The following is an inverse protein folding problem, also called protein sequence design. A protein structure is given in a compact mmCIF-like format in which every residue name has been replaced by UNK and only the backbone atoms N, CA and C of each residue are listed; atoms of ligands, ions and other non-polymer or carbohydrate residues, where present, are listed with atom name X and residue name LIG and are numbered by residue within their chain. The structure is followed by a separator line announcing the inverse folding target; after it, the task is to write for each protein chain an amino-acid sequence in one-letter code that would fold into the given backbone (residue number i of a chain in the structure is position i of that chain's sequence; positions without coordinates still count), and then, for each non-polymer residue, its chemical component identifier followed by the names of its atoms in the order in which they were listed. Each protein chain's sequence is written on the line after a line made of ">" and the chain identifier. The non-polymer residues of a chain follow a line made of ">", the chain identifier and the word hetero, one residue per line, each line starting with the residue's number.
data_IF_779986587566
#
_entry.id   IF_779986587566
#
_cell.length_a   1.000
_cell.length_b   1.000
_cell.length_c   1.000
_cell.angle_alpha   90.00
_cell.angle_beta   90.00
_cell.angle_gamma   90.00
#
_symmetry.space_group_name_H-M   'P 1'
#
loop_
_entity.id
_entity.type
_entity.pdbx_description
1 polymer ?
#
# COMPACT_ATOMS: atom_id res chain seq x y z
N UNK A 1 10.81 9.52 6.90
CA UNK A 1 11.46 8.54 7.93
C UNK A 1 12.91 7.35 8.25
N UNK A 2 13.52 7.69 8.52
CA UNK A 2 14.94 7.33 8.60
C UNK A 2 14.55 5.86 9.41
N UNK A 3 14.29 4.55 9.02
CA UNK A 3 14.54 3.40 10.05
C UNK A 3 15.32 3.55 11.37
N UNK A 4 15.18 3.73 12.30
CA UNK A 4 15.58 4.23 13.71
C UNK A 4 15.03 2.28 13.52
N UNK A 5 16.19 1.71 13.94
CA UNK A 5 15.62 0.26 14.34
C UNK A 5 15.00 0.19 15.60
N UNK A 6 13.51 0.32 15.47
CA UNK A 6 12.70 -0.33 16.52
C UNK A 6 13.34 -0.76 18.08
N UNK A 7 13.35 -0.14 19.14
CA UNK A 7 14.59 -1.07 20.00
C UNK A 7 13.73 -1.58 20.90
N UNK A 8 14.38 -2.81 21.95
CA UNK A 8 13.76 -3.28 22.68
C UNK A 8 12.44 -2.75 23.46
N UNK A 9 13.08 -1.66 23.88
CA UNK A 9 12.51 -0.43 24.75
C UNK A 9 11.03 -0.26 23.82
N UNK A 10 11.08 0.07 22.38
CA UNK A 10 10.26 0.96 21.38
C UNK A 10 9.39 -0.33 21.61
N UNK A 11 9.42 -1.13 21.70
CA UNK A 11 8.31 -2.81 21.69
C UNK A 11 7.76 -2.64 22.87
N UNK A 12 8.18 -2.77 23.70
CA UNK A 12 7.89 -3.08 25.43
C UNK A 12 6.78 -1.97 25.23
N UNK A 13 6.86 -0.56 24.97
CA UNK A 13 6.22 0.38 25.43
C UNK A 13 4.71 0.81 23.56
N UNK A 14 5.18 0.20 23.19
CA UNK A 14 4.11 0.08 22.52
C UNK A 14 3.06 -1.15 22.76
N UNK A 15 3.43 -2.05 23.20
CA UNK A 15 2.92 -3.34 23.80
C UNK A 15 1.83 -2.86 25.22
N UNK A 16 2.49 -1.64 25.90
CA UNK A 16 2.15 -1.28 26.62
C UNK A 16 0.82 -0.51 26.73
N UNK A 17 0.90 0.51 25.30
CA UNK A 17 0.28 0.90 25.04
C UNK A 17 -1.20 0.63 24.38
N UNK A 18 -1.20 -0.68 23.64
CA UNK A 18 -1.92 -1.20 23.68
C UNK A 18 -3.19 -1.68 24.40
N UNK A 19 -2.31 -2.33 25.41
CA UNK A 19 -2.86 -2.86 26.88
C UNK A 19 -3.45 -1.45 27.73
N UNK A 20 -3.18 -0.75 27.21
CA UNK A 20 -3.74 0.49 28.06
C UNK A 20 -4.99 0.98 26.97
N UNK A 21 -5.19 0.96 25.79
CA UNK A 21 -6.37 1.27 24.90
C UNK A 21 -6.77 0.45 24.71
N UNK A 22 -6.61 -1.05 24.95
CA UNK A 22 -7.56 -2.49 24.94
C UNK A 22 -8.27 -2.52 26.59
N UNK A 23 -8.23 -1.65 27.54
CA UNK A 23 -8.61 -1.94 28.64
C UNK A 23 -10.00 -1.41 29.06
N UNK A 24 -10.46 -2.90 29.37
CA UNK A 24 -11.92 -2.64 29.63
C UNK A 24 -12.64 -1.93 30.93
N UNK A 25 -11.79 -1.59 31.93
CA UNK A 25 -12.20 -0.89 33.11
C UNK A 25 -11.27 0.08 32.79
N UNK A 26 -12.18 1.32 32.17
CA UNK A 26 -11.78 2.68 32.62
C UNK A 26 -11.62 3.19 33.40
N UNK A 27 -11.79 3.06 34.59
CA UNK A 27 -11.12 3.43 36.03
C UNK A 27 -9.70 2.99 36.32
N UNK A 28 -9.08 1.86 35.06
CA UNK A 28 -7.78 1.68 35.62
C UNK A 28 -7.06 2.13 34.24
N UNK A 29 -7.36 2.97 33.47
CA UNK A 29 -6.87 3.74 32.77
C UNK A 29 -6.07 5.14 33.57
N UNK A 30 -5.26 5.57 33.64
CA UNK A 30 -4.67 6.68 34.20
C UNK A 30 -4.81 7.73 33.98
N UNK A 31 -5.26 8.64 34.52
CA UNK A 31 -5.82 10.54 34.86
C UNK A 31 -5.56 10.94 33.65
N UNK A 32 -4.60 10.80 33.44
CA UNK A 32 -3.37 11.70 32.43
C UNK A 32 -3.94 11.38 31.28
N UNK A 33 -4.04 10.75 30.59
CA UNK A 33 -4.57 9.81 29.41
C UNK A 33 -5.73 9.27 28.98
N UNK A 34 -6.52 9.73 30.11
CA UNK A 34 -8.72 9.06 29.88
C UNK A 34 -8.63 9.57 28.65
N UNK A 35 -8.73 11.19 28.52
CA UNK A 35 -9.25 11.55 27.08
C UNK A 35 -8.48 11.51 25.95
N UNK A 36 -7.31 10.79 26.19
CA UNK A 36 -6.73 10.37 24.67
C UNK A 36 -7.27 8.71 24.20
N UNK A 37 -7.71 8.02 25.66
CA UNK A 37 -7.87 6.94 25.43
C UNK A 37 -9.53 6.81 24.90
N UNK A 38 -10.44 8.00 25.18
CA UNK A 38 -11.41 8.56 24.64
C UNK A 38 -11.39 8.24 23.38
N UNK A 39 -10.81 9.33 22.95
CA UNK A 39 -10.34 9.80 21.29
C UNK A 39 -9.96 8.54 20.47
N UNK A 40 -9.43 8.10 20.67
CA UNK A 40 -8.68 6.53 20.17
C UNK A 40 -9.78 5.76 19.98
N UNK A 41 -10.82 5.24 21.18
CA UNK A 41 -11.76 4.50 20.90
C UNK A 41 -12.86 4.83 20.18
N UNK A 42 -13.33 6.40 20.16
CA UNK A 42 -14.19 6.69 18.88
C UNK A 42 -13.77 6.66 17.65
N UNK A 43 -12.23 6.85 17.37
CA UNK A 43 -11.75 7.10 15.86
C UNK A 43 -11.67 5.63 15.62
N UNK A 44 -11.66 4.55 15.84
CA UNK A 44 -11.76 2.86 16.06
C UNK A 44 -13.11 2.70 15.54
N UNK A 45 -14.41 3.29 16.68
CA UNK A 45 -15.67 2.85 16.33
C UNK A 45 -15.81 3.40 14.68
N UNK A 46 -15.73 4.87 14.78
CA UNK A 46 -15.73 5.34 13.11
C UNK A 46 -15.30 4.76 12.30
N UNK A 47 -14.13 4.37 12.30
CA UNK A 47 -13.30 3.72 11.42
C UNK A 47 -14.10 2.43 11.22
N UNK A 48 -14.47 1.74 12.01
CA UNK A 48 -15.28 0.48 11.44
C UNK A 48 -16.96 0.88 10.81
N UNK A 49 -17.38 1.78 11.17
CA UNK A 49 -18.16 2.53 10.62
C UNK A 49 -18.22 3.09 9.32
N UNK A 50 -17.27 3.36 9.19
CA UNK A 50 -16.87 3.98 7.57
C UNK A 50 -17.20 2.53 7.01
N UNK A 51 -15.66 1.84 6.79
CA UNK A 51 -15.65 0.14 6.50
C UNK A 51 -16.70 -0.23 5.61
N UNK A 52 -18.16 -0.63 7.00
CA UNK A 52 -19.00 -1.03 6.93
C UNK A 52 -19.72 -0.39 5.91
N UNK A 53 -19.66 1.27 5.82
CA UNK A 53 -20.23 1.71 4.26
C UNK A 53 -19.46 2.19 3.20
N UNK A 54 -18.55 0.90 3.35
CA UNK A 54 -17.57 1.17 1.82
C UNK A 54 -18.20 -0.54 1.34
N UNK A 55 -18.28 -1.45 1.93
CA UNK A 55 -18.81 -2.58 1.32
C UNK A 55 -20.08 -2.31 0.52
N UNK A 56 -21.12 -2.24 0.60
CA UNK A 56 -22.01 -1.91 -0.30
C UNK A 56 -21.47 -1.73 -1.74
N UNK A 57 -20.97 -0.67 -1.60
CA UNK A 57 -20.10 0.16 -2.72
C UNK A 57 -19.23 -0.46 -4.00
N UNK A 58 -18.68 -1.24 -3.03
CA UNK A 58 -17.53 -2.49 -3.54
C UNK A 58 -18.08 -3.13 -4.50
N UNK A 59 -19.10 -3.76 -3.43
CA UNK A 59 -19.92 -5.47 -3.45
C UNK A 59 -21.00 -5.11 -5.11
N UNK A 60 -21.03 -3.70 -5.64
CA UNK A 60 -21.76 -3.18 -7.03
C UNK A 60 -20.74 -3.52 -8.22
N UNK A 61 -19.46 -3.63 -7.63
CA UNK A 61 -18.28 -3.77 -8.98
C UNK A 61 -17.97 -4.60 -9.61
N UNK A 62 -18.03 -4.97 -10.32
CA UNK A 62 -18.10 -6.54 -11.48
C UNK A 62 -16.47 -6.93 -11.10
N UNK A 63 -15.53 -5.63 -11.00
CA UNK A 63 -14.47 -6.41 -10.77
C UNK A 63 -14.07 -7.24 -9.50
N UNK A 64 -14.42 -6.19 -8.23
CA UNK A 64 -14.82 -6.70 -6.93
C UNK A 64 -15.38 -8.59 -6.46
N UNK A 65 -16.80 -8.35 -7.61
CA UNK A 65 -17.47 -9.69 -7.84
C UNK A 65 -16.81 -11.04 -8.07
N UNK A 66 -16.82 -10.63 -9.67
CA UNK A 66 -16.06 -11.33 -10.70
C UNK A 66 -14.69 -11.92 -10.51
N UNK A 67 -13.98 -11.25 -9.63
CA UNK A 67 -12.56 -11.43 -9.66
C UNK A 67 -11.86 -11.24 -8.11
N UNK A 68 -11.70 -9.66 -7.48
CA UNK A 68 -11.02 -9.69 -6.55
C UNK A 68 -11.10 -10.55 -5.06
N UNK A 69 -12.91 -10.71 -4.71
CA UNK A 69 -13.42 -11.38 -3.67
C UNK A 69 -13.24 -12.96 -3.52
N UNK A 70 -12.67 -13.58 -4.84
CA UNK A 70 -12.59 -15.04 -4.83
C UNK A 70 -10.81 -15.15 -4.66
N UNK A 71 -9.88 -14.02 -4.60
CA UNK A 71 -8.71 -14.37 -4.41
C UNK A 71 -8.15 -14.11 -2.92
N UNK A 72 -7.99 -15.08 -2.02
CA UNK A 72 -7.39 -15.57 -0.91
C UNK A 72 -7.16 -14.12 -0.11
N UNK A 73 -7.10 -13.67 1.10
CA UNK A 73 -6.40 -12.28 1.50
C UNK A 73 -6.76 -10.65 0.85
N UNK A 74 -7.73 -10.85 -0.08
CA UNK A 74 -8.68 -9.30 0.03
C UNK A 74 -9.90 -9.52 -0.10
N UNK A 75 -9.75 -8.52 0.80
CA UNK A 75 -11.32 -8.10 1.74
C UNK A 75 -12.04 -6.68 0.59
N UNK A 76 -13.46 -6.53 1.05
CA UNK A 76 -13.54 -5.11 0.51
C UNK A 76 -13.33 -4.06 0.71
N UNK A 77 -12.15 -4.02 1.99
CA UNK A 77 -11.77 -2.68 2.11
C UNK A 77 -10.20 -2.56 1.51
N UNK A 78 -9.56 -3.15 1.41
CA UNK A 78 -8.43 -3.76 0.35
C UNK A 78 -8.78 -3.61 -1.44
N UNK A 79 -9.99 -3.86 -1.86
CA UNK A 79 -10.65 -3.64 -3.30
C UNK A 79 -11.28 -2.00 -3.27
N UNK A 80 -11.23 -1.63 -2.39
CA UNK A 80 -11.79 -0.19 -2.44
C UNK A 80 -10.93 0.69 -2.25
N UNK A 81 -9.48 0.76 -1.94
CA UNK A 81 -8.52 0.93 -2.04
C UNK A 81 -7.64 1.33 -3.26
N UNK A 82 -7.81 -0.28 -4.22
CA UNK A 82 -7.43 -0.27 -5.42
C UNK A 82 -8.27 0.44 -6.41
N UNK A 83 -9.62 0.57 -6.33
CA UNK A 83 -10.67 0.98 -7.25
C UNK A 83 -10.73 2.32 -7.08
N UNK A 84 -10.55 2.81 -5.79
CA UNK A 84 -10.61 4.09 -5.86
C UNK A 84 -8.91 4.56 -6.18
N UNK A 85 -8.15 4.18 -6.32
CA UNK A 85 -6.99 4.91 -7.39
C UNK A 85 -6.11 4.27 -8.38
N UNK A 86 -7.23 3.31 -8.92
CA UNK A 86 -6.87 2.69 -10.18
C UNK A 86 -8.04 3.00 -11.53
N UNK A 87 -8.96 3.32 -10.73
CA UNK A 87 -10.08 2.97 -11.66
C UNK A 87 -9.63 5.16 -12.30
N UNK A 88 -10.81 5.16 -13.47
CA UNK A 88 -10.52 4.15 -14.77
C UNK A 88 -9.25 3.40 -15.38
N UNK A 89 -9.25 2.29 -15.30
CA UNK A 89 -8.48 1.58 -15.45
C UNK A 89 -7.45 1.48 -16.70
N UNK A 90 -8.06 2.02 -17.55
CA UNK A 90 -8.10 2.50 -19.21
C UNK A 90 -7.40 3.77 -18.95
N UNK A 91 -6.72 4.24 -18.25
CA UNK A 91 -5.49 5.80 -18.03
C UNK A 91 -4.47 4.63 -18.27
N UNK A 92 -4.74 3.57 -17.80
CA UNK A 92 -3.21 2.90 -17.80
C UNK A 92 -3.05 1.31 -19.21
N UNK A 93 -2.55 2.27 -20.39
CA UNK A 93 -3.06 1.23 -21.10
C UNK A 93 -2.00 -0.29 -21.52
N UNK A 94 -0.63 0.08 -20.71
CA UNK A 94 -0.08 -1.42 -20.58
C UNK A 94 0.13 -1.74 -18.91
N UNK A 95 0.30 -2.78 -18.42
CA UNK A 95 0.59 -3.06 -16.90
C UNK A 95 1.61 -2.69 -16.74
N UNK A 96 2.65 -2.21 -17.50
CA UNK A 96 3.90 -1.60 -16.98
C UNK A 96 3.87 -0.42 -16.42
N UNK A 97 2.58 0.53 -17.11
CA UNK A 97 2.55 1.88 -16.37
C UNK A 97 1.88 1.87 -15.24
N UNK A 98 0.88 1.11 -14.92
CA UNK A 98 0.36 0.50 -13.87
C UNK A 98 1.35 0.01 -12.62
N UNK A 99 2.41 -0.57 -12.85
CA UNK A 99 3.45 -0.85 -11.97
C UNK A 99 4.30 0.49 -11.87
N UNK A 100 4.42 1.30 -12.78
CA UNK A 100 5.30 2.47 -12.20
C UNK A 100 4.74 3.55 -12.06
N UNK A 101 3.27 3.94 -11.84
CA UNK A 101 2.19 4.44 -11.39
C UNK A 101 2.26 4.45 -9.84
N UNK A 102 2.31 2.50 -9.13
CA UNK A 102 2.23 2.05 -7.96
C UNK A 102 4.03 2.55 -7.40
N UNK A 103 4.46 2.81 -7.45
CA UNK A 103 5.93 2.65 -7.85
C UNK A 103 6.74 1.33 -7.18
N UNK A 104 6.24 0.96 -8.16
CA UNK A 104 6.77 -0.47 -8.07
C UNK A 104 8.25 -1.04 -9.41
N UNK A 105 8.03 -0.10 -9.91
CA UNK A 105 8.97 -0.02 -11.32
C UNK A 105 10.61 -0.92 -10.53
N UNK A 106 11.52 -1.20 -11.42
CA UNK A 106 12.84 -1.66 -10.97
C UNK A 106 13.84 -0.64 -10.89
N UNK A 107 13.87 0.67 -11.80
CA UNK A 107 14.42 1.87 -12.14
C UNK A 107 13.64 3.01 -12.09
N UNK A 108 14.58 3.87 -12.14
CA UNK A 108 13.55 5.01 -11.86
C UNK A 108 14.90 6.60 -12.02
N UNK A 109 14.39 7.85 -12.57
CA UNK A 109 15.16 8.92 -13.11
C UNK A 109 15.26 9.48 -11.74
N UNK A 110 16.19 10.31 -11.71
CA UNK A 110 16.82 11.05 -10.49
C UNK A 110 16.79 12.32 -11.41
N UNK A 111 16.12 13.48 -11.48
CA UNK A 111 16.04 15.06 -12.00
C UNK A 111 16.34 15.96 -11.02
N UNK A 112 16.43 17.01 -11.73
CA UNK A 112 16.35 18.48 -10.59
C UNK A 112 16.30 19.67 -11.99
N UNK A 113 15.49 20.46 -11.68
CA UNK A 113 15.32 21.65 -12.51
C UNK A 113 16.06 22.87 -12.11
N UNK A 114 15.70 23.84 -13.00
CA UNK A 114 16.41 25.66 -13.06
C UNK A 114 16.02 26.29 -11.56
N UNK A 115 15.03 25.42 -10.93
CA UNK A 115 14.75 26.21 -9.51
C UNK A 115 15.26 25.46 -8.34
N UNK A 116 16.15 24.22 -8.77
CA UNK A 116 16.54 23.55 -7.90
C UNK A 116 15.93 22.43 -7.28
N UNK A 117 14.52 22.18 -7.39
CA UNK A 117 13.60 20.87 -7.25
C UNK A 117 14.59 19.52 -7.55
N UNK A 118 14.37 18.82 -6.24
CA UNK A 118 15.26 17.59 -6.68
C UNK A 118 13.67 16.42 -6.93
N UNK A 119 13.67 15.66 -7.71
CA UNK A 119 12.59 15.03 -7.57
C UNK A 119 12.92 13.14 -8.69
N UNK A 120 11.84 12.44 -7.49
CA UNK A 120 12.11 10.76 -8.18
C UNK A 120 10.82 10.38 -9.12
N UNK A 121 10.81 10.10 -10.68
CA UNK A 121 9.96 9.74 -11.14
C UNK A 121 9.69 8.36 -11.81
N UNK A 122 9.45 7.79 -12.70
CA UNK A 122 9.43 6.77 -13.50
C UNK A 122 9.68 6.75 -14.68
N UNK A 123 9.95 7.73 -15.39
CA UNK A 123 10.22 8.45 -16.98
C UNK A 123 10.98 9.37 -16.31
N UNK A 124 11.57 10.25 -17.93
CA UNK A 124 12.02 11.29 -18.05
C UNK A 124 11.27 12.35 -18.09
N UNK A 125 10.96 13.79 -16.95
CA UNK A 125 10.17 14.74 -17.25
C UNK A 125 11.13 15.72 -18.26
N UNK A 126 10.35 16.58 -18.94
CA UNK A 126 10.72 17.77 -19.55
C UNK A 126 11.15 18.88 -18.67
N UNK A 127 9.95 18.82 -17.66
CA UNK A 127 9.77 20.12 -16.64
C UNK A 127 9.47 19.42 -15.49
N UNK A 128 8.98 20.37 -14.39
CA UNK A 128 9.36 20.02 -12.87
C UNK A 128 7.89 19.84 -12.82
N UNK A 129 7.54 18.84 -12.13
CA UNK A 129 6.27 18.50 -11.83
C UNK A 129 5.73 19.36 -10.31
N UNK A 130 6.81 19.56 -9.44
CA UNK A 130 6.50 20.03 -8.08
C UNK A 130 5.21 21.00 -8.05
N UNK A 131 4.51 20.83 -7.23
CA UNK A 131 3.76 21.51 -7.01
C UNK A 131 4.40 22.64 -5.56
N UNK A 132 3.74 23.91 -6.33
CA UNK A 132 4.50 24.88 -5.55
C UNK A 132 3.24 25.41 -4.47
N UNK A 133 2.92 25.40 -3.47
CA UNK A 133 1.55 26.26 -2.89
C UNK A 133 2.11 27.53 -2.27
N UNK A 134 1.27 28.44 -2.99
CA UNK A 134 1.12 29.84 -2.91
C UNK A 134 0.70 30.39 -1.62
N UNK A 135 1.12 30.94 -0.87
CA UNK A 135 1.26 31.40 0.53
C UNK A 135 -0.72 32.39 0.57
N UNK A 136 -0.74 32.62 -0.40
CA UNK A 136 -1.88 34.04 -0.59
C UNK A 136 -2.86 33.24 -1.65
N UNK A 137 -2.93 32.22 -2.00
CA UNK A 137 -4.38 31.77 -3.32
C UNK A 137 -3.93 30.01 -2.51
N UNK A 138 -5.34 29.54 -2.69
CA UNK A 138 -5.26 28.40 -2.70
C UNK A 138 -5.33 27.40 -3.94
N UNK A 139 -4.57 28.10 -4.93
CA UNK A 139 -4.36 27.63 -6.10
C UNK A 139 -3.06 26.83 -6.13
N UNK A 140 -2.62 25.76 -6.24
CA UNK A 140 -1.81 25.00 -6.77
C UNK A 140 -0.88 24.48 -7.64
N UNK A 141 -0.09 25.51 -8.29
CA UNK A 141 0.84 25.81 -9.54
C UNK A 141 1.94 24.61 -9.46
N UNK A 142 2.21 24.24 -10.36
CA UNK A 142 3.11 23.20 -10.72
C UNK A 142 4.64 24.04 -10.60
N UNK A 143 5.69 24.25 -10.90
CA UNK A 143 7.04 24.60 -10.73
C UNK A 143 7.01 25.09 -12.20
N UNK A 144 6.83 24.14 -13.20
CA UNK A 144 7.08 24.05 -14.37
C UNK A 144 8.34 24.39 -15.02
N UNK A 145 9.20 24.76 -14.40
CA UNK A 145 10.55 24.77 -14.97
C UNK A 145 11.04 23.93 -15.36
N UNK A 146 12.20 24.15 -16.59
CA UNK A 146 13.05 22.84 -17.41
C UNK A 146 13.84 22.03 -16.11
N UNK A 147 14.21 21.14 -16.66
CA UNK A 147 14.87 20.25 -15.78
C UNK A 147 16.52 20.02 -16.66
N UNK A 148 16.36 20.47 -15.97
CA UNK A 148 18.61 20.76 -16.38
C UNK A 148 19.43 19.38 -15.71
N UNK A 149 18.60 18.60 -14.81
CA UNK A 149 19.65 16.86 -14.71
C UNK A 149 18.43 15.62 -14.96
N UNK A 150 19.28 15.21 -15.27
CA UNK A 150 18.30 13.73 -15.49
C UNK A 150 19.09 12.67 -15.27
N UNK A 151 19.31 11.98 -14.43
CA UNK A 151 20.08 10.38 -14.53
C UNK A 151 19.11 9.36 -14.17
N UNK A 152 19.16 8.26 -14.95
CA UNK A 152 18.59 6.78 -14.73
C UNK A 152 19.31 6.22 -13.57
N UNK A 153 18.44 5.91 -12.61
CA UNK A 153 19.42 4.74 -11.77
C UNK A 153 18.11 3.48 -11.71
N UNK A 154 19.27 2.31 -11.99
CA UNK A 154 18.91 1.00 -12.16
C UNK A 154 18.37 0.33 -10.34
N UNK A 155 18.05 1.16 -9.48
CA UNK A 155 17.62 0.56 -8.35
C UNK A 155 15.96 1.04 -8.05
N UNK A 156 15.20 -0.06 -7.47
CA UNK A 156 13.99 1.05 -7.22
C UNK A 156 13.85 2.14 -6.19
N UNK A 157 12.96 2.41 -6.33
CA UNK A 157 12.75 4.30 -6.16
C UNK A 157 12.30 3.99 -4.50
N UNK A 158 13.69 4.65 -4.03
CA UNK A 158 13.29 4.59 -2.43
C UNK A 158 12.83 6.27 -2.65
N UNK A 159 11.98 6.57 -1.25
CA UNK A 159 11.91 7.83 -0.89
C UNK A 159 13.13 8.42 0.01
N UNK A 160 13.30 9.65 -0.52
CA UNK A 160 14.99 10.04 -0.04
C UNK A 160 14.67 11.31 0.99
N UNK A 161 15.14 12.61 1.78
CA UNK A 161 15.37 13.65 2.32
C UNK A 161 15.46 14.32 1.45
N UNK A 162 14.52 15.53 1.10
CA UNK A 162 14.53 16.57 -0.18
C UNK A 162 14.29 16.61 -1.31
N UNK A 163 13.80 14.91 -1.46
CA UNK A 163 13.17 14.83 -3.21
C UNK A 163 11.95 14.63 -3.06
N UNK A 164 11.13 15.38 -3.84
CA UNK A 164 9.93 15.03 -4.28
C UNK A 164 9.44 13.80 -5.16
N UNK A 165 8.15 13.13 -4.87
CA UNK A 165 8.27 11.74 -5.24
C UNK A 165 6.84 11.57 -5.99
N UNK A 166 7.52 11.33 -7.70
CA UNK A 166 5.89 11.28 -8.10
C UNK A 166 5.37 9.66 -8.74
N UNK A 167 4.85 9.34 -7.53
CA UNK A 167 4.24 7.82 -7.46
C UNK A 167 3.27 7.87 -6.98
N UNK A 168 2.22 6.86 -6.49
CA UNK A 168 1.21 6.61 -6.10
C UNK A 168 1.64 6.04 -4.75
N UNK A 169 1.88 6.76 -3.56
CA UNK A 169 2.51 5.88 -2.18
C UNK A 169 1.27 5.17 -1.67
N UNK A 170 0.23 5.80 -1.58
CA UNK A 170 -1.11 4.86 -0.78
C UNK A 170 -1.55 3.79 -2.01
N UNK A 171 -0.97 3.72 -2.88
CA UNK A 171 -1.31 2.19 -3.88
C UNK A 171 -0.09 1.30 -3.35
N UNK A 172 0.87 2.16 -3.39
CA UNK A 172 2.21 0.90 -3.25
C UNK A 172 2.02 0.47 -1.68
N UNK A 173 1.28 1.30 -0.45
CA UNK A 173 1.42 0.76 0.74
C UNK A 173 -0.04 -0.04 0.94
N UNK A 174 -0.48 -0.16 0.22
CA UNK A 174 -2.13 -1.07 -0.38
C UNK A 174 -1.84 -2.58 -0.94
N UNK A 175 -1.04 -2.41 -1.90
CA UNK A 175 -0.16 -3.49 -2.30
C UNK A 175 0.76 -3.74 -1.58
N UNK A 176 1.57 -3.22 -0.88
CA UNK A 176 2.50 -3.88 0.08
C UNK A 176 1.57 -4.94 1.58
N UNK A 177 0.05 -4.11 1.49
CA UNK A 177 -0.78 -4.92 2.66
C UNK A 177 -1.39 -5.97 2.00
N UNK A 178 -1.59 -5.94 0.36
CA UNK A 178 -2.22 -7.24 -0.18
C UNK A 178 -1.31 -8.22 0.08
N UNK A 179 0.23 -7.78 -0.20
CA UNK A 179 0.93 -9.47 -0.08
C UNK A 179 1.42 -9.74 0.95
N UNK A 180 1.21 -8.96 1.91
CA UNK A 180 1.50 -9.18 3.54
C UNK A 180 0.56 -10.26 3.85
N UNK A 181 -0.79 -9.78 3.29
CA UNK A 181 -1.98 -10.30 3.37
C UNK A 181 -1.78 -11.76 2.98
N UNK A 182 -1.08 -12.36 1.50
CA UNK A 182 -1.12 -13.11 1.19
C UNK A 182 0.15 -14.40 1.73
N UNK A 183 1.07 -13.70 2.37
CA UNK A 183 2.28 -14.18 2.74
C UNK A 183 1.64 -14.79 4.11
N UNK A 184 0.51 -14.49 4.83
CA UNK A 184 -0.47 -15.28 6.05
C UNK A 184 -1.12 -16.65 5.30
N UNK A 185 -1.43 -16.49 4.38
CA UNK A 185 -2.54 -17.73 3.79
C UNK A 185 -1.73 -19.13 3.64
N UNK A 186 -2.43 -20.27 3.35
CA UNK A 186 -1.38 -21.51 3.03
C UNK A 186 -1.25 -21.29 1.23
N UNK A 187 -0.31 -22.04 1.09
CA UNK A 187 0.29 -22.10 0.02
C UNK A 187 -0.89 -23.05 -1.39
N UNK A 188 -1.63 -24.03 -0.41
CA UNK A 188 -2.73 -24.85 -0.97
C UNK A 188 -3.62 -23.94 -1.22
N UNK A 189 -4.05 -22.54 -0.73
CA UNK A 189 -5.31 -22.10 -1.56
C UNK A 189 -5.03 -20.72 -1.55
N UNK A 190 -3.78 -20.63 -1.64
CA UNK A 190 -3.52 -18.99 -2.24
C UNK A 190 -2.11 -19.51 -3.60
N UNK A 191 -2.46 -19.41 -4.99
CA UNK A 191 -1.50 -19.51 -5.88
C UNK A 191 -0.13 -18.14 -5.35
N UNK A 192 -0.80 -16.66 -4.63
CA UNK A 192 0.25 -15.83 -5.04
C UNK A 192 1.39 -16.11 -3.49
N UNK A 193 0.57 -17.08 -2.29
CA UNK A 193 1.03 -17.52 -1.58
C UNK A 193 2.47 -18.03 -1.98
N UNK A 194 1.95 -19.26 -2.73
CA UNK A 194 2.76 -20.49 -3.48
C UNK A 194 4.04 -19.54 -4.24
N UNK A 195 3.37 -18.34 -4.70
CA UNK A 195 4.42 -17.62 -5.19
C UNK A 195 5.55 -16.93 -4.66
N UNK A 196 5.25 -16.37 -3.36
CA UNK A 196 6.06 -15.89 -2.53
C UNK A 196 6.56 -17.01 -1.94
N UNK A 197 6.68 -18.15 -1.63
CA UNK A 197 7.33 -19.06 -0.95
C UNK A 197 8.57 -19.47 -1.91
N UNK A 198 8.05 -19.77 -3.23
CA UNK A 198 8.83 -20.04 -4.61
C UNK A 198 10.21 -18.57 -4.76
N UNK A 199 9.54 -17.59 -5.12
CA UNK A 199 10.88 -16.33 -4.98
C UNK A 199 11.38 -16.28 -4.04
N UNK A 200 10.66 -16.45 -2.40
CA UNK A 200 11.79 -16.63 -1.42
C UNK A 200 12.87 -17.29 -1.16
N UNK A 201 12.75 -18.90 -1.65
CA UNK A 201 13.26 -19.70 -1.93
C UNK A 201 14.78 -19.74 -3.17
N UNK A 202 14.47 -18.71 -4.07
CA UNK A 202 15.17 -18.35 -4.84
C UNK A 202 15.75 -17.24 -4.55
N UNK A 203 15.38 -16.48 -4.29
CA UNK A 203 16.45 -15.15 -3.46
C UNK A 203 17.30 -15.81 -2.39
N UNK A 204 16.66 -16.63 -1.29
CA UNK A 204 17.30 -17.09 0.08
C UNK A 204 18.57 -17.83 -0.77
N UNK A 205 18.78 -18.39 -1.97
CA UNK A 205 19.59 -19.45 -2.55
C UNK A 205 21.15 -18.36 -2.98
N UNK A 206 21.07 -17.15 -3.45
CA UNK A 206 21.52 -16.11 -3.86
C UNK A 206 22.74 -15.86 -2.55
N UNK A 207 24.05 -16.05 -2.59
CA UNK A 207 25.34 -16.17 -1.47
C UNK A 207 25.22 -14.67 -1.65
N UNK A 208 24.98 -14.05 -2.05
CA UNK A 208 25.12 -12.26 -2.42
C UNK A 208 24.32 -11.62 -1.40
N UNK A 209 23.48 -12.12 -1.14
CA UNK A 209 22.08 -12.21 -0.27
C UNK A 209 22.44 -12.42 1.65
N UNK A 210 23.16 -13.34 1.56
CA UNK A 210 23.40 -14.43 2.88
C UNK A 210 24.18 -13.49 3.67
N UNK A 211 25.42 -12.94 3.00
CA UNK A 211 26.23 -12.09 3.52
C UNK A 211 26.14 -10.80 4.29
N UNK A 212 24.95 -10.22 3.97
CA UNK A 212 24.54 -8.78 4.27
C UNK A 212 23.81 -9.02 5.81
N UNK A 213 23.97 -8.13 6.14
CA UNK A 213 23.57 -7.54 7.63
C UNK A 213 21.59 -7.05 7.46
N UNK A 214 21.24 -7.90 8.00
CA UNK A 214 19.75 -8.44 7.26
C UNK A 214 18.97 -9.01 6.06
N UNK A 215 20.21 -10.09 5.78
CA UNK A 215 19.64 -10.77 4.70
C UNK A 215 18.46 -11.44 4.61
N UNK A 216 18.08 -11.96 5.95
CA UNK A 216 16.09 -12.28 5.89
C UNK A 216 15.28 -11.51 5.36
N UNK A 217 15.57 -10.10 6.23
CA UNK A 217 14.09 -8.97 6.27
C UNK A 217 14.26 -8.57 4.62
N UNK A 218 15.66 -8.12 3.83
CA UNK A 218 15.79 -8.18 2.47
C UNK A 218 15.04 -8.85 1.73
N UNK A 219 15.41 -10.50 2.09
CA UNK A 219 14.84 -11.14 0.88
C UNK A 219 13.45 -11.24 0.79
N UNK A 220 12.52 -11.15 2.08
CA UNK A 220 11.79 -11.14 2.24
C UNK A 220 10.56 -9.90 1.91
N UNK A 221 11.41 -8.99 1.39
CA UNK A 221 10.70 -7.28 0.86
C UNK A 221 11.27 -8.05 -0.55
N UNK A 222 12.06 -8.52 -1.02
CA UNK A 222 12.07 -8.89 -2.27
C UNK A 222 11.18 -9.76 -2.84
N UNK A 223 10.85 -10.59 -2.18
CA UNK A 223 9.90 -11.83 -2.31
C UNK A 223 8.03 -10.91 -2.50
N UNK A 224 7.74 -10.34 -1.20
CA UNK A 224 6.93 -9.30 -1.38
C UNK A 224 6.41 -8.51 -2.51
N UNK A 225 7.55 -7.60 -2.88
CA UNK A 225 7.64 -7.20 -4.05
C UNK A 225 7.55 -7.45 -5.70
N UNK A 226 7.48 -8.67 -5.43
CA UNK A 226 7.76 -9.41 -6.72
C UNK A 226 6.06 -10.12 -6.84
N UNK A 227 5.48 -9.95 -5.53
CA UNK A 227 3.79 -10.46 -5.55
C UNK A 227 3.21 -9.79 -5.75
N UNK A 228 3.49 -8.41 -5.35
CA UNK A 228 3.03 -6.70 -5.24
C UNK A 228 2.79 -6.87 -7.30
N UNK A 229 3.84 -6.48 -8.05
CA UNK A 229 3.93 -6.34 -9.06
C UNK A 229 3.50 -7.55 -9.91
N UNK A 230 3.10 -8.45 -9.36
CA UNK A 230 2.55 -9.90 -10.54
C UNK A 230 1.06 -9.53 -9.76
N UNK A 231 0.83 -9.18 -9.05
CA UNK A 231 -0.91 -9.24 -8.86
C UNK A 231 -1.46 -7.87 -9.46
N UNK A 232 -0.55 -6.97 -9.36
CA UNK A 232 -1.03 -6.07 -10.04
C UNK A 232 -0.81 -5.82 -11.54
N UNK A 233 -0.27 -6.72 -12.36
CA UNK A 233 -0.48 -7.21 -13.66
C UNK A 233 -1.34 -7.92 -14.05
N UNK A 234 -1.75 -8.81 -13.20
CA UNK A 234 -3.21 -9.80 -13.39
C UNK A 234 -4.28 -9.01 -13.34
N UNK A 235 -4.70 -8.09 -11.53
CA UNK A 235 -5.63 -7.33 -11.97
C UNK A 235 -5.63 -6.24 -13.75
N UNK A 236 -4.32 -5.56 -13.56
CA UNK A 236 -4.96 -5.48 -15.02
C UNK A 236 -5.15 -5.85 -15.75
N UNK A 237 -4.69 -6.98 -16.75
CA UNK A 237 -5.10 -7.91 -17.44
C UNK A 237 -6.76 -8.56 -17.26
N UNK A 238 -6.98 -8.52 -15.91
CA UNK A 238 -8.74 -9.43 -16.01
C UNK A 238 -9.61 -8.10 -16.17
N UNK A 239 -8.65 -7.15 -15.26
CA UNK A 239 -10.21 -5.81 -15.70
C UNK A 239 -10.54 -5.16 -17.02
N UNK A 240 -8.98 -5.04 -17.48
CA UNK A 240 -9.15 -4.29 -19.19
C UNK A 240 -10.29 -5.33 -19.97
N UNK A 241 -9.53 -7.10 -19.71
CA UNK A 241 -10.37 -8.13 -20.69
C UNK A 241 -11.80 -7.96 -20.47
N UNK A 242 -12.19 -7.11 -18.81
CA UNK A 242 -13.84 -7.59 -18.57
C UNK A 242 -14.21 -6.41 -18.99
N UNK A 243 -13.61 -5.33 -19.28
CA UNK A 243 -14.00 -3.89 -19.58
C UNK A 243 -14.20 -4.83 -22.12
N UNK A 244 -13.60 -5.17 -22.24
CA UNK A 244 -13.75 -6.22 -23.53
C UNK A 244 -12.58 -5.27 -24.26
N UNK A 245 -11.26 -4.98 -23.96
CA UNK A 245 -10.21 -4.26 -24.26
C UNK A 245 -9.67 -5.82 -24.26
N UNK A 246 -8.87 -5.59 -26.03
CA UNK A 246 -7.29 -6.62 -25.69
C UNK A 246 -6.06 -6.49 -25.23
N UNK A 247 -6.11 -7.26 -24.48
CA UNK A 247 -4.75 -6.74 -23.52
C UNK A 247 -3.73 -7.94 -23.97
N UNK A 248 -2.89 -7.30 -24.66
CA UNK A 248 -1.39 -8.54 -25.09
C UNK A 248 -0.69 -8.84 -23.54
N UNK A 249 -0.83 -10.44 -23.31
CA UNK A 249 -0.36 -10.82 -22.16
C UNK A 249 0.90 -10.51 -21.74
N UNK A 250 1.52 -10.14 -20.45
CA UNK A 250 2.58 -9.61 -20.18
C UNK A 250 3.83 -10.50 -20.92
N UNK A 251 3.36 -11.54 -20.62
CA UNK A 251 4.43 -12.87 -21.11
C UNK A 251 4.84 -12.44 -22.39
N UNK A 252 3.78 -11.95 -23.55
CA UNK A 252 4.19 -12.25 -24.90
C UNK A 252 5.19 -10.73 -25.10
N UNK A 253 5.46 -9.80 -24.34
CA UNK A 253 6.19 -8.73 -24.10
C UNK A 253 7.62 -8.81 -23.56
N UNK A 254 7.46 -9.65 -22.70
CA UNK A 254 9.00 -10.14 -21.59
C UNK A 254 8.69 -11.79 -21.70
N UNK A 255 9.47 -12.86 -22.86
CA UNK A 255 9.36 -14.10 -22.79
C UNK A 255 11.10 -14.47 -21.85
N UNK A 256 11.39 -14.01 -21.48
CA UNK A 256 12.90 -14.44 -20.17
C UNK A 256 11.74 -14.64 -19.08
N UNK A 257 10.49 -13.75 -18.21
CA UNK A 257 10.21 -13.58 -17.31
C UNK A 257 9.23 -15.20 -17.18
N UNK A 258 9.78 -16.13 -15.99
CA UNK A 258 8.63 -17.21 -15.89
C UNK A 258 7.37 -16.35 -15.21
N UNK A 259 6.33 -16.86 -15.48
CA UNK A 259 5.13 -16.07 -15.52
C UNK A 259 4.12 -17.14 -15.34
N UNK A 260 3.51 -16.64 -14.02
CA UNK A 260 2.43 -17.97 -13.51
C UNK A 260 1.03 -17.47 -14.53
N UNK A 261 0.61 -18.26 -15.53
CA UNK A 261 -0.64 -18.11 -16.64
C UNK A 261 -1.61 -17.52 -15.78
N UNK A 262 -2.67 -16.54 -16.04
CA UNK A 262 -3.84 -16.34 -15.37
C UNK A 262 -4.69 -17.29 -15.78
N UNK A 263 -4.10 -18.34 -17.06
CA UNK A 263 -5.22 -18.93 -17.72
C UNK A 263 -5.43 -20.63 -16.84
N UNK A 264 -4.13 -20.44 -16.38
CA UNK A 264 -3.97 -22.40 -15.40
C UNK A 264 -4.61 -22.43 -14.19
N UNK A 265 -5.32 -21.20 -13.71
CA UNK A 265 -5.58 -20.96 -12.22
C UNK A 265 -7.57 -21.18 -12.11
N UNK A 266 -7.39 -22.40 -11.76
CA UNK A 266 -8.96 -23.24 -11.76
C UNK A 266 -9.77 -22.23 -10.28
N UNK A 267 -9.18 -21.51 -9.63
CA UNK A 267 -9.46 -21.08 -8.75
C UNK A 267 -9.84 -19.72 -8.72
N UNK A 268 -9.14 -18.88 -10.01
CA UNK A 268 -9.45 -17.66 -10.66
C UNK A 268 -10.04 -17.75 -12.18
N UNK A 269 -10.77 -17.94 -12.44
CA UNK A 269 -11.15 -18.20 -13.54
C UNK A 269 -11.20 -16.82 -14.31
N UNK A 270 -10.59 -16.73 -15.32
CA UNK A 270 -10.73 -15.32 -16.37
C UNK A 270 -11.97 -14.46 -16.33
N UNK A 271 -12.40 -13.62 -16.52
CA UNK A 271 -13.37 -13.28 -16.77
C UNK A 271 -14.11 -12.71 -18.18
N UNK A 272 -15.17 -13.54 -19.44
CA UNK A 272 -15.28 -13.79 -20.47
C UNK A 272 -15.22 -11.86 -20.87
N UNK A 273 -14.23 -11.56 -22.17
CA UNK A 273 -14.40 -10.46 -22.36
C UNK A 273 -15.69 -9.59 -22.81
N UNK A 274 -15.53 -8.23 -22.50
CA UNK A 274 -16.89 -7.70 -22.21
C UNK A 274 -17.89 -7.76 -20.70
N UNK A 275 -17.66 -8.55 -20.14
CA UNK A 275 -18.59 -9.04 -19.09
C UNK A 275 -18.64 -8.34 -18.03
N UNK A 276 -17.48 -6.92 -17.95
CA UNK A 276 -17.87 -5.97 -16.82
C UNK A 276 -18.32 -4.86 -17.14
N UNK A 277 -18.70 -4.25 -16.62
CA UNK A 277 -19.68 -2.85 -16.96
C UNK A 277 -18.74 -1.94 -16.27
N UNK A 278 -18.18 -0.70 -16.53
CA UNK A 278 -17.74 0.65 -16.39
C UNK A 278 -17.97 1.06 -15.15
N UNK A 279 -17.29 1.24 -13.64
CA UNK A 279 -17.75 1.28 -12.92
C UNK A 279 -18.53 3.37 -12.78
N UNK A 280 -19.28 3.63 -12.61
CA UNK A 280 -20.21 4.83 -12.44
C UNK A 280 -19.15 6.19 -11.73
N UNK A 281 -19.59 7.28 -12.83
CA UNK A 281 -18.72 8.28 -12.15
C UNK A 281 -19.39 8.21 -10.78
N UNK A 282 -20.45 7.87 -10.28
CA UNK A 282 -21.05 8.41 -8.78
C UNK A 282 -20.71 7.02 -7.64
N UNK A 283 -20.66 5.47 -8.25
CA UNK A 283 -20.05 4.84 -7.77
C UNK A 283 -18.60 4.89 -7.20
N UNK A 284 -18.03 5.40 -8.66
CA UNK A 284 -16.38 5.48 -8.50
C UNK A 284 -16.01 6.85 -7.30
N UNK A 285 -16.93 8.05 -7.50
CA UNK A 285 -16.94 9.19 -6.54
C UNK A 285 -17.31 8.74 -4.70
N UNK A 286 -18.03 7.67 -4.75
CA UNK A 286 -18.39 7.24 -3.55
C UNK A 286 -17.84 6.48 -2.51
N UNK A 287 -17.10 5.64 -3.44
CA UNK A 287 -15.87 4.69 -2.88
C UNK A 287 -15.02 5.57 -2.78
N UNK A 288 -14.29 6.35 -3.53
CA UNK A 288 -12.83 7.20 -3.34
C UNK A 288 -13.59 8.03 -1.92
N UNK A 289 -14.57 8.85 -1.35
CA UNK A 289 -14.51 9.67 -0.59
C UNK A 289 -15.01 8.90 0.45
N UNK A 290 -15.22 7.78 0.60
CA UNK A 290 -15.55 6.48 2.04
C UNK A 290 -14.13 6.07 2.32
N UNK A 291 -13.13 6.30 1.08
CA UNK A 291 -12.22 5.15 1.26
C UNK A 291 -10.71 6.14 1.80
N UNK A 292 -11.20 7.86 1.28
CA UNK A 292 -10.17 8.53 1.54
C UNK A 292 -10.74 8.85 2.76
N UNK A 293 -11.96 8.86 3.80
CA UNK A 293 -12.06 9.42 5.23
C UNK A 293 -11.93 7.94 6.18
N UNK A 294 -11.85 6.97 5.56
CA UNK A 294 -11.30 5.85 6.33
C UNK A 294 -9.70 5.86 6.20
N UNK A 295 -8.94 6.32 5.03
CA UNK A 295 -7.25 6.16 5.39
C UNK A 295 -6.91 7.68 5.95
N UNK A 296 -7.93 8.70 6.54
CA UNK A 296 -7.74 10.01 7.16
C UNK A 296 -7.91 9.18 8.84
N UNK A 297 -9.35 8.68 9.02
CA UNK A 297 -9.23 8.27 10.18
C UNK A 297 -8.09 7.52 10.40
N UNK A 298 -7.97 6.70 9.90
CA UNK A 298 -6.49 5.84 10.47
C UNK A 298 -5.22 5.94 10.32
N UNK A 299 -4.74 7.62 9.77
CA UNK A 299 -4.20 7.68 10.34
C UNK A 299 -4.13 8.82 11.76
N UNK A 300 -4.96 9.53 11.83
CA UNK A 300 -5.37 10.10 13.04
C UNK A 300 -5.34 9.29 14.53
N UNK A 301 -5.69 7.72 13.83
CA UNK A 301 -5.64 6.93 15.16
C UNK A 301 -4.24 6.13 15.53
N UNK A 302 -3.96 6.20 14.69
CA UNK A 302 -2.10 5.96 14.65
C UNK A 302 -1.43 7.07 15.11
N UNK A 303 -1.54 8.43 15.01
CA UNK A 303 -1.09 9.62 15.92
C UNK A 303 -1.84 9.33 17.09
N UNK A 304 -2.52 9.47 17.84
CA UNK A 304 -3.06 9.09 18.40
C UNK A 304 -2.45 7.29 19.33
N UNK A 305 -2.29 6.55 18.61
CA UNK A 305 -1.57 5.46 19.47
C UNK A 305 0.28 6.11 19.84
N UNK A 306 0.45 6.72 18.73
CA UNK A 306 1.65 7.12 18.76
C UNK A 306 1.94 8.14 20.18
N UNK A 307 1.40 9.20 20.39
CA UNK A 307 1.09 9.98 21.28
C UNK A 307 0.94 8.95 22.80
N UNK A 308 0.05 8.25 22.87
CA UNK A 308 -0.03 6.90 24.12
C UNK A 308 1.06 6.43 24.22
N UNK A 309 1.99 5.95 23.38
CA UNK A 309 3.62 5.36 23.43
C UNK A 309 4.49 6.27 24.32
N UNK A 310 4.33 7.86 23.32
CA UNK A 310 5.28 8.82 24.13
C UNK A 310 4.57 9.24 25.36
N UNK A 311 3.39 9.43 25.82
CA UNK A 311 2.99 9.18 27.17
C UNK A 311 3.17 8.27 28.23
N UNK A 312 3.33 7.17 27.77
CA UNK A 312 3.79 5.91 28.44
C UNK A 312 5.17 6.20 28.79
N UNK A 313 6.09 6.31 27.65
CA UNK A 313 7.82 6.29 27.81
C UNK A 313 7.91 7.22 28.98
N UNK A 314 6.85 8.95 29.13
CA UNK A 314 7.43 9.73 29.92
C UNK A 314 6.93 9.94 31.34
N UNK A 315 5.74 8.63 31.64
CA UNK A 315 5.66 8.12 32.85
C UNK A 315 5.80 6.77 33.19
N UNK A 316 6.55 6.16 33.44
CA UNK A 316 6.70 4.55 33.76
C UNK A 316 6.13 4.34 34.95
N UNK A 317 5.84 4.93 35.63
CA UNK A 317 5.54 4.62 36.96
C UNK A 317 3.98 4.95 36.75
N UNK A 318 3.18 5.36 35.96
CA UNK A 318 2.18 5.13 36.03
C UNK A 318 1.35 4.22 35.08
N UNK A 319 2.31 3.22 34.18
CA UNK A 319 2.11 2.24 33.46
C UNK A 319 2.20 0.78 33.75
N UNK A 320 2.92 1.03 35.03
CA UNK A 320 3.78 -0.29 35.45
C UNK A 320 2.36 -1.50 35.41
N UNK A 321 1.40 -1.29 36.44
CA UNK A 321 0.17 -2.21 35.92
C UNK A 321 0.02 -2.99 34.34
N UNK A 322 0.58 -2.30 33.06
CA UNK A 322 0.08 -2.28 32.65
C UNK A 322 1.53 -3.32 31.86
N UNK A 323 2.92 -3.53 32.43
CA UNK A 323 4.00 -3.73 31.90
C UNK A 323 3.48 -5.49 31.40
N UNK A 324 2.96 -5.78 32.50
CA UNK A 324 3.14 -7.38 32.65
C UNK A 324 1.55 -8.25 31.45
N UNK A 325 1.94 -9.04 31.07
CA UNK A 325 0.35 -9.66 30.58
C UNK A 325 -0.47 -9.99 31.39
N UNK A 326 -1.42 -9.64 31.63
CA UNK A 326 -2.83 -10.29 32.12
C UNK A 326 -3.01 -11.95 31.85
N UNK A 327 -2.66 -12.87 32.79
CA UNK A 327 -3.13 -14.39 32.61
C UNK A 327 -4.20 -14.60 31.98
#
# INVERSE_FOLDING_TARGET
>A
MDKTTETKEDRKYAQIATRILEEKEFSKVPDGIKDLVSYYRNLKTTEEGVARSIVPWVEKTDIYREYLKHIQGIGPILCANIVAMVNPITEFPKPSLLVSYAGLSGSHYEQECEEGHKFLSSSPKPHCPVNLTETDSDEIKACNAKVVKSVFVNIPMKRRKGFHVFVNTRLKTTLYKIATSFEKQSAEKSQYRALYDQKKAIYSSRKELQDEKGGKGHVRAMALRYVEKRFLVNLHVVWMRGLGYDVTPYEATMPNHTILPIETDDHYPLPSKGMFKPISEDDNWAIRQLTDNYYDIQKMRIKCFNNVIAWAKSNPEKVEAFSEPKE
#
